data_IF_105787597971
#
_entry.id   IF_105787597971
#
_cell.length_a   1.000
_cell.length_b   1.000
_cell.length_c   1.000
_cell.angle_alpha   90.00
_cell.angle_beta   90.00
_cell.angle_gamma   90.00
#
_symmetry.space_group_name_H-M   'P 1'
#
loop_
_entity.id
_entity.type
_entity.pdbx_description
1 polymer ?
#
# COMPACT_ATOMS: atom_id res chain seq x y z
N UNK A 1 5.42 -9.97 1.07
CA UNK A 1 6.77 -9.75 0.97
C UNK A 1 7.18 -8.67 1.78
N UNK A 2 8.03 -8.38 2.60
CA UNK A 2 8.64 -7.15 3.14
C UNK A 2 9.87 -7.02 2.95
N UNK A 3 10.13 -5.10 2.37
CA UNK A 3 10.91 -4.47 2.20
C UNK A 3 10.94 -3.68 2.72
N UNK A 4 12.79 -3.52 3.24
CA UNK A 4 13.18 -2.30 4.34
C UNK A 4 13.26 -1.20 3.51
N UNK A 5 12.67 -0.08 4.08
CA UNK A 5 12.84 1.41 3.23
C UNK A 5 14.24 2.00 3.84
N UNK A 6 14.57 2.19 2.83
CA UNK A 6 16.45 2.89 2.42
C UNK A 6 16.18 4.71 1.91
N UNK A 7 16.82 4.92 2.05
CA UNK A 7 16.94 6.68 1.29
C UNK A 7 16.96 6.11 0.06
N UNK A 8 17.49 5.53 -0.54
CA UNK A 8 16.85 5.32 -2.39
C UNK A 8 15.56 5.13 -2.50
N UNK A 9 14.94 4.11 -1.61
CA UNK A 9 13.92 4.13 -2.27
C UNK A 9 12.84 5.15 -1.89
N UNK A 10 13.33 5.43 -1.14
CA UNK A 10 12.29 7.51 -0.25
C UNK A 10 12.48 8.33 -1.56
N UNK A 11 13.78 8.03 -2.15
CA UNK A 11 14.14 9.06 -3.06
C UNK A 11 13.27 8.66 -4.67
N UNK A 12 13.45 7.52 -4.95
CA UNK A 12 12.79 7.07 -6.16
C UNK A 12 11.22 7.24 -5.70
N UNK A 13 10.63 6.84 -4.78
CA UNK A 13 9.23 6.90 -4.58
C UNK A 13 9.01 8.33 -4.57
N UNK A 14 9.85 9.67 -3.98
CA UNK A 14 9.37 11.13 -4.59
C UNK A 14 9.19 11.52 -5.94
N UNK A 15 10.69 10.61 -6.18
CA UNK A 15 10.79 11.38 -8.03
C UNK A 15 9.73 10.67 -8.93
N UNK A 16 9.36 9.04 -8.94
CA UNK A 16 9.04 8.61 -9.97
C UNK A 16 7.51 8.50 -9.57
N UNK A 17 6.93 9.02 -8.09
CA UNK A 17 5.62 9.18 -7.63
C UNK A 17 4.86 7.93 -7.61
N UNK A 18 5.78 6.66 -6.80
CA UNK A 18 5.48 5.53 -6.53
C UNK A 18 3.64 5.29 -6.02
N UNK A 19 3.13 4.14 -6.80
CA UNK A 19 1.82 4.04 -6.34
C UNK A 19 2.07 2.57 -6.34
N UNK A 20 1.34 2.36 -4.53
CA UNK A 20 1.86 1.06 -3.76
C UNK A 20 0.72 0.97 -2.99
N UNK A 21 0.17 2.18 -2.39
CA UNK A 21 -0.83 2.13 -1.13
C UNK A 21 -2.30 1.78 -1.75
N UNK A 22 -3.37 1.12 -1.46
CA UNK A 22 -4.85 0.26 -1.17
C UNK A 22 -5.32 1.85 -1.81
N UNK A 23 -5.40 2.94 -1.51
CA UNK A 23 -6.64 3.82 -2.21
C UNK A 23 -6.11 3.95 -3.70
N UNK A 24 -5.02 3.33 -4.25
CA UNK A 24 -4.54 2.76 -5.59
C UNK A 24 -4.49 1.69 -6.43
N UNK A 25 -5.22 0.92 -5.50
CA UNK A 25 -4.72 -0.70 -5.82
C UNK A 25 -6.28 -0.56 -6.68
N UNK A 26 -6.40 -1.59 -7.74
CA UNK A 26 -7.52 -1.98 -8.09
C UNK A 26 -8.66 -2.74 -7.02
N UNK A 27 -7.77 -3.48 -6.51
CA UNK A 27 -8.57 -4.22 -5.33
C UNK A 27 -9.06 -3.80 -4.55
N UNK A 28 -9.23 -2.29 -4.28
CA UNK A 28 -9.44 -1.69 -2.65
C UNK A 28 -10.75 -1.56 -3.44
N UNK A 29 -11.28 -1.77 -2.11
CA UNK A 29 -12.92 -1.18 -2.13
C UNK A 29 -12.93 -0.35 -0.76
N UNK A 30 -13.16 1.27 -0.94
CA UNK A 30 -13.30 2.13 -0.02
C UNK A 30 -14.04 2.24 1.03
N UNK A 31 -15.50 1.33 0.85
CA UNK A 31 -16.74 0.96 1.92
C UNK A 31 -17.29 2.59 1.75
N UNK A 32 -18.25 2.63 2.65
CA UNK A 32 -19.19 3.65 3.03
C UNK A 32 -18.76 4.01 4.25
N UNK A 33 -17.63 5.01 5.03
CA UNK A 33 -17.66 5.17 6.46
C UNK A 33 -18.71 5.63 7.19
N UNK A 34 -19.44 6.37 6.23
CA UNK A 34 -20.44 7.08 6.82
C UNK A 34 -21.62 6.59 7.03
N UNK A 35 -21.81 5.12 6.25
CA UNK A 35 -22.38 4.52 6.83
C UNK A 35 -22.18 2.93 7.99
N UNK A 36 -21.09 2.99 8.23
CA UNK A 36 -20.45 1.99 8.76
C UNK A 36 -20.03 0.70 8.19
N UNK A 37 -19.52 1.01 7.02
CA UNK A 37 -18.96 -0.10 5.94
C UNK A 37 -17.50 -0.28 5.59
N UNK A 38 -16.57 -0.40 6.08
CA UNK A 38 -14.87 0.10 6.49
C UNK A 38 -14.49 -0.25 4.94
N UNK A 39 -13.44 0.34 4.82
CA UNK A 39 -12.66 0.03 3.57
C UNK A 39 -12.20 -1.85 4.15
N UNK A 40 -12.15 -2.37 2.71
CA UNK A 40 -11.83 -3.79 2.55
C UNK A 40 -11.30 -3.86 1.28
N UNK A 41 -10.23 -4.99 1.03
CA UNK A 41 -9.70 -5.73 -0.14
C UNK A 41 -10.57 -6.66 -0.75
N UNK A 42 -10.72 -6.54 -1.79
CA UNK A 42 -11.47 -7.48 -2.51
C UNK A 42 -10.83 -8.88 -2.86
N UNK A 43 -9.84 -8.97 -2.30
CA UNK A 43 -9.26 -10.40 -2.15
C UNK A 43 -8.89 -10.96 -0.63
N UNK A 44 -9.78 -9.96 0.34
CA UNK A 44 -9.64 -10.63 2.10
C UNK A 44 -7.99 -10.27 2.45
N UNK A 45 -7.30 -9.60 1.58
CA UNK A 45 -6.09 -8.91 2.38
C UNK A 45 -5.93 -7.76 3.20
N UNK A 46 -5.57 -7.75 4.65
CA UNK A 46 -5.97 -6.24 5.13
C UNK A 46 -5.30 -4.96 4.79
N UNK A 47 -6.10 -4.18 4.87
CA UNK A 47 -5.71 -2.73 4.11
C UNK A 47 -5.10 -2.15 4.71
N UNK A 48 -5.39 -1.77 6.25
CA UNK A 48 -4.71 -1.06 7.58
C UNK A 48 -3.36 -0.83 7.10
N UNK A 49 -2.32 -1.45 6.71
CA UNK A 49 -0.81 -1.70 6.64
C UNK A 49 -0.52 -0.75 4.87
N UNK A 50 -1.40 -0.31 4.90
CA UNK A 50 -1.35 -0.23 2.98
C UNK A 50 -2.17 1.32 2.59
N UNK A 51 -2.89 1.47 3.59
CA UNK A 51 -3.71 3.20 3.55
C UNK A 51 -2.89 4.27 3.14
N UNK A 52 -1.62 4.18 3.70
CA UNK A 52 -0.79 5.09 3.21
C UNK A 52 0.30 5.40 2.08
N UNK A 53 0.38 5.73 1.00
CA UNK A 53 1.86 6.00 0.57
C UNK A 53 3.39 6.76 0.72
N UNK A 54 2.50 7.38 2.14
CA UNK A 54 4.03 7.93 2.49
C UNK A 54 5.23 7.20 3.59
N UNK A 55 6.58 7.32 2.55
CA UNK A 55 7.28 6.52 3.23
C UNK A 55 8.28 7.22 4.19
N UNK A 56 8.54 8.31 4.44
CA UNK A 56 9.34 9.36 5.56
C UNK A 56 9.51 8.92 6.76
N UNK A 57 8.54 8.07 7.51
CA UNK A 57 8.45 7.86 8.62
C UNK A 57 8.51 6.32 8.64
N UNK A 58 8.84 5.44 7.75
CA UNK A 58 8.42 4.10 7.39
C UNK A 58 10.18 3.08 7.43
N UNK A 59 9.62 2.26 8.08
CA UNK A 59 11.14 1.37 7.83
C UNK A 59 11.05 0.37 7.24
N UNK A 60 9.85 -0.06 6.98
CA UNK A 60 9.54 -0.69 5.99
C UNK A 60 8.16 -1.24 5.00
N UNK A 61 8.04 -1.55 4.09
CA UNK A 61 7.26 -1.57 3.22
C UNK A 61 6.42 -3.13 3.28
N UNK A 62 5.39 -3.17 3.27
CA UNK A 62 4.70 -4.86 3.32
C UNK A 62 3.98 -4.83 2.26
N UNK A 63 4.36 -5.69 1.26
CA UNK A 63 3.46 -6.13 0.27
C UNK A 63 2.32 -7.23 0.47
N UNK A 64 1.11 -6.88 -0.02
CA UNK A 64 -0.23 -7.66 -0.15
C UNK A 64 -0.07 -8.92 -0.59
N UNK A 65 0.56 -8.84 -2.15
CA UNK A 65 1.30 -9.91 -3.33
C UNK A 65 2.24 -9.70 -3.71
N UNK A 66 2.80 -11.34 -3.43
CA UNK A 66 4.40 -11.30 -4.41
C UNK A 66 3.78 -11.93 -5.95
N UNK A 67 4.42 -11.15 -6.41
CA UNK A 67 4.80 -11.16 -7.85
C UNK A 67 6.05 -11.54 -7.94
N UNK A 68 5.29 -13.16 -8.59
CA UNK A 68 6.74 -14.25 -8.60
C UNK A 68 6.72 -13.53 -11.00
N UNK A 69 8.15 -12.89 -10.64
CA UNK A 69 8.62 -13.09 -12.63
C UNK A 69 8.59 -14.51 -12.71
N UNK A 70 7.89 -14.52 -13.80
CA UNK A 70 7.03 -16.05 -14.67
C UNK A 70 8.25 -16.14 -15.34
#
# INVERSE_FOLDING_TARGET
MIHNVDDRLREEARRFRLVFACPDCASFDPGAPDLGDPPRCSLGFPVEPHLSQDLTAREQVIFCKAFELG
#
